data_IF_350561941365
#
_entry.id   IF_350561941365
#
_cell.length_a   1.000
_cell.length_b   1.000
_cell.length_c   1.000
_cell.angle_alpha   90.00
_cell.angle_beta   90.00
_cell.angle_gamma   90.00
#
_symmetry.space_group_name_H-M   'P 1'
#
loop_
_entity.id
_entity.type
_entity.pdbx_description
1 polymer ?
#
# COMPACT_ATOMS: atom_id res chain seq x y z
N UNK A 1 -40.41 15.08 9.39
CA UNK A 1 -38.42 16.28 8.68
C UNK A 1 -37.71 15.60 7.33
N UNK A 2 -38.23 16.19 6.68
CA UNK A 2 -37.02 15.96 5.05
C UNK A 2 -35.83 16.41 5.29
N UNK A 3 -34.54 15.30 5.94
CA UNK A 3 -33.11 15.83 5.62
C UNK A 3 -32.51 16.57 4.24
N UNK A 4 -32.57 17.72 4.67
CA UNK A 4 -31.82 18.46 3.72
C UNK A 4 -30.44 17.60 3.68
N UNK A 5 -30.31 16.66 2.39
CA UNK A 5 -29.07 16.17 2.01
C UNK A 5 -28.12 17.16 1.60
N UNK A 6 -26.36 17.75 2.21
CA UNK A 6 -26.02 18.53 1.34
C UNK A 6 -25.85 18.18 0.07
N UNK A 7 -24.93 19.08 -0.82
CA UNK A 7 -25.26 18.27 -2.22
C UNK A 7 -23.96 17.64 -2.00
N UNK A 8 -23.29 16.48 -3.16
CA UNK A 8 -22.28 15.74 -2.66
C UNK A 8 -20.90 16.85 -3.09
N UNK A 9 -20.08 16.61 -2.78
CA UNK A 9 -19.01 17.15 -2.68
C UNK A 9 -18.25 17.22 -4.06
N UNK A 10 -17.92 18.27 -4.54
CA UNK A 10 -17.39 18.21 -5.78
C UNK A 10 -16.18 18.05 -5.66
N UNK A 11 -15.31 17.45 -6.92
CA UNK A 11 -14.15 17.47 -7.05
C UNK A 11 -13.42 18.94 -7.14
N UNK A 12 -11.97 18.43 -6.79
CA UNK A 12 -10.96 19.94 -6.62
C UNK A 12 -10.76 20.81 -7.77
N UNK A 13 -11.62 21.07 -8.85
CA UNK A 13 -11.28 21.58 -9.74
C UNK A 13 -9.88 22.54 -10.21
N UNK A 14 -9.46 23.25 -9.34
CA UNK A 14 -8.38 23.63 -9.19
C UNK A 14 -6.91 22.77 -9.97
N UNK A 15 -6.85 21.78 -8.97
CA UNK A 15 -6.21 20.76 -8.78
C UNK A 15 -6.58 19.56 -9.44
N UNK A 16 -7.46 19.42 -10.28
CA UNK A 16 -7.51 18.22 -11.59
C UNK A 16 -7.41 18.86 -12.23
N UNK A 17 -7.72 20.37 -12.75
CA UNK A 17 -7.36 21.17 -14.05
C UNK A 17 -5.65 21.12 -14.02
N UNK A 18 -4.86 21.46 -12.88
CA UNK A 18 -3.46 21.46 -13.35
C UNK A 18 -2.96 19.24 -13.23
N UNK A 19 -3.34 18.63 -12.49
CA UNK A 19 -3.00 17.27 -12.87
C UNK A 19 -3.45 17.06 -14.25
N UNK A 20 -4.80 17.72 -14.55
CA UNK A 20 -4.89 16.96 -15.91
C UNK A 20 -3.65 17.09 -17.15
N UNK A 21 -2.58 18.03 -16.64
CA UNK A 21 -1.71 18.29 -18.00
C UNK A 21 -0.52 17.36 -17.49
N UNK A 22 -0.58 16.17 -16.08
CA UNK A 22 0.15 15.16 -16.18
C UNK A 22 -0.18 13.82 -16.23
N UNK A 23 -1.11 13.90 -15.44
CA UNK A 23 -1.85 11.83 -15.57
C UNK A 23 -3.40 12.32 -15.85
N UNK A 24 -3.62 12.75 -17.28
CA UNK A 24 -4.87 12.80 -17.45
C UNK A 24 -5.54 11.84 -17.20
N UNK A 25 -5.17 10.34 -17.20
CA UNK A 25 -6.20 9.41 -17.29
C UNK A 25 -6.34 9.02 -15.53
N UNK A 26 -5.68 9.51 -14.83
CA UNK A 26 -5.66 9.67 -13.12
C UNK A 26 -6.85 10.78 -12.81
N UNK A 27 -6.97 11.96 -13.89
CA UNK A 27 -8.17 13.06 -13.38
C UNK A 27 -9.48 12.57 -14.20
N UNK A 28 -9.60 11.93 -15.10
CA UNK A 28 -10.19 10.97 -15.63
C UNK A 28 -11.12 9.87 -14.64
N UNK A 29 -10.49 9.19 -13.98
CA UNK A 29 -10.73 8.72 -13.28
C UNK A 29 -11.57 8.62 -11.69
N UNK A 30 -10.63 10.26 -11.32
CA UNK A 30 -11.30 10.72 -10.08
C UNK A 30 -12.76 11.32 -10.32
N UNK A 31 -12.82 11.90 -11.79
CA UNK A 31 -13.95 12.55 -12.09
C UNK A 31 -15.23 11.76 -12.40
N UNK A 32 -14.88 10.47 -12.62
CA UNK A 32 -15.68 9.60 -12.93
C UNK A 32 -16.54 9.06 -11.53
N UNK A 33 -15.44 8.63 -10.58
CA UNK A 33 -15.34 7.53 -9.92
C UNK A 33 -15.97 8.83 -8.07
N UNK A 34 -15.71 10.06 -8.27
CA UNK A 34 -15.45 10.76 -7.05
C UNK A 34 -16.57 10.56 -6.24
N UNK A 35 -17.58 10.12 -6.62
CA UNK A 35 -19.12 9.86 -5.70
C UNK A 35 -18.69 8.50 -5.95
N UNK A 36 -18.35 7.93 -6.13
CA UNK A 36 -18.24 5.91 -6.18
C UNK A 36 -18.54 5.54 -4.72
N UNK A 37 -19.19 4.61 -4.21
CA UNK A 37 -18.99 3.57 -3.16
C UNK A 37 -17.21 3.78 -3.25
N UNK A 38 -16.76 3.31 -2.55
CA UNK A 38 -15.05 2.88 -1.98
C UNK A 38 -14.74 1.75 -2.42
N UNK A 39 -15.68 0.86 -2.18
CA UNK A 39 -15.74 -0.64 -3.06
C UNK A 39 -15.53 -0.63 -4.20
N UNK A 40 -16.35 0.41 -5.27
CA UNK A 40 -16.65 0.11 -6.43
C UNK A 40 -15.68 1.40 -7.21
N UNK A 41 -15.14 2.01 -6.07
CA UNK A 41 -13.73 3.33 -6.58
C UNK A 41 -12.17 1.94 -6.52
N UNK A 42 -12.22 0.62 -5.75
CA UNK A 42 -10.91 0.15 -5.31
C UNK A 42 -10.85 -0.89 -6.16
N UNK A 43 -12.63 -1.68 -6.53
CA UNK A 43 -12.42 -2.72 -7.86
C UNK A 43 -11.67 -1.89 -8.89
N UNK A 44 -12.35 -0.33 -9.18
CA UNK A 44 -12.05 0.42 -10.79
C UNK A 44 -10.38 0.55 -10.86
N UNK A 45 -9.74 0.69 -9.34
CA UNK A 45 -8.00 0.86 -9.63
C UNK A 45 -7.68 -0.68 -9.78
N UNK A 46 -7.94 -1.58 -9.23
CA UNK A 46 -8.20 -2.86 -9.65
C UNK A 46 -8.19 -3.68 -11.08
N UNK A 47 -8.43 -2.77 -12.29
CA UNK A 47 -8.81 -3.22 -13.20
C UNK A 47 -7.82 -4.03 -13.96
N UNK A 48 -7.89 -5.05 -14.74
CA UNK A 48 -6.53 -5.30 -15.65
C UNK A 48 -5.86 -3.93 -16.15
N UNK A 49 -5.16 -4.02 -16.02
CA UNK A 49 -4.26 -2.96 -16.88
C UNK A 49 -3.40 -3.21 -18.32
N UNK A 50 -2.96 -3.07 -18.94
CA UNK A 50 -2.26 -2.89 -20.56
C UNK A 50 -0.92 -3.68 -19.71
N UNK A 51 -0.99 -4.69 -20.35
CA UNK A 51 0.95 -5.65 -20.37
C UNK A 51 1.60 -4.40 -20.78
N UNK A 52 3.04 -4.56 -20.41
CA UNK A 52 3.78 -3.39 -20.39
C UNK A 52 4.77 -3.64 -22.07
N UNK A 53 4.79 -2.84 -22.70
CA UNK A 53 4.66 -2.27 -24.27
C UNK A 53 6.23 -2.62 -24.21
N UNK A 54 7.17 -2.25 -23.83
CA UNK A 54 8.23 -2.11 -24.14
C UNK A 54 9.05 -3.76 -23.59
N UNK A 55 9.93 -3.53 -24.87
CA UNK A 55 11.16 -4.74 -24.40
C UNK A 55 11.65 -5.13 -23.13
N UNK A 56 12.48 -4.11 -22.19
CA UNK A 56 13.06 -3.77 -20.90
C UNK A 56 11.81 -4.37 -19.76
N UNK A 57 10.52 -4.07 -20.00
CA UNK A 57 9.54 -3.74 -19.01
C UNK A 57 8.56 -5.40 -19.28
N UNK A 58 8.65 -5.79 -20.39
CA UNK A 58 8.37 -7.64 -20.93
C UNK A 58 9.49 -8.37 -19.67
N UNK A 59 10.79 -8.14 -19.92
CA UNK A 59 11.75 -8.91 -19.58
C UNK A 59 12.26 -9.08 -18.17
N UNK A 60 11.81 -7.80 -17.37
CA UNK A 60 11.68 -7.93 -16.49
C UNK A 60 10.34 -8.42 -15.55
N UNK A 61 9.50 -7.93 -16.07
CA UNK A 61 8.10 -8.68 -15.70
C UNK A 61 8.38 -10.47 -15.88
N UNK A 62 8.76 -10.28 -16.77
CA UNK A 62 8.96 -12.12 -17.10
C UNK A 62 10.26 -12.63 -15.88
N UNK A 63 11.07 -12.26 -15.57
CA UNK A 63 12.41 -12.27 -14.61
C UNK A 63 11.11 -12.41 -13.04
N UNK A 64 10.49 -11.51 -13.00
CA UNK A 64 9.80 -11.16 -11.34
C UNK A 64 8.59 -12.24 -11.56
N UNK A 65 8.15 -12.57 -12.33
CA UNK A 65 7.40 -13.92 -12.69
C UNK A 65 7.65 -15.09 -12.46
N UNK A 66 8.76 -15.33 -12.93
CA UNK A 66 9.46 -16.41 -12.86
C UNK A 66 10.25 -16.94 -11.25
N UNK A 67 10.84 -15.89 -10.80
CA UNK A 67 11.29 -15.58 -9.09
C UNK A 67 9.86 -15.74 -8.48
N UNK A 68 8.68 -15.11 -8.57
CA UNK A 68 7.30 -15.26 -7.79
C UNK A 68 6.96 -17.22 -8.02
N UNK A 69 7.32 -17.70 -9.22
CA UNK A 69 6.80 -18.87 -9.30
C UNK A 69 7.65 -19.89 -8.33
N UNK A 70 9.13 -19.59 -8.70
CA UNK A 70 10.06 -20.62 -7.76
C UNK A 70 9.76 -20.56 -5.84
N UNK A 71 9.28 -19.26 -5.88
CA UNK A 71 8.96 -18.62 -4.17
C UNK A 71 7.37 -19.44 -3.79
N UNK A 72 6.57 -19.23 -4.38
CA UNK A 72 5.60 -20.05 -4.31
C UNK A 72 4.83 -21.07 -4.31
N UNK A 73 5.92 -21.82 -5.19
CA UNK A 73 6.08 -23.34 -4.79
C UNK A 73 6.84 -23.87 -3.58
N UNK A 74 7.45 -23.31 -2.81
CA UNK A 74 7.86 -23.86 -1.70
C UNK A 74 6.97 -23.36 -1.05
N UNK A 75 5.81 -23.08 -1.12
CA UNK A 75 4.76 -22.45 0.28
C UNK A 75 3.28 -22.52 0.27
N UNK A 76 2.90 -23.06 -1.54
CA UNK A 76 1.66 -22.43 -2.01
C UNK A 76 1.44 -23.92 -2.68
N UNK A 77 0.06 -24.55 -2.97
CA UNK A 77 -0.05 -25.58 -3.55
C UNK A 77 -0.33 -25.03 -5.26
N UNK A 78 0.15 -26.09 -5.80
CA UNK A 78 0.48 -26.18 -7.13
C UNK A 78 -0.45 -25.70 -8.06
N UNK A 79 -2.12 -25.95 -8.25
CA UNK A 79 -2.79 -25.35 -8.23
C UNK A 79 -3.56 -23.71 -8.31
N UNK A 80 -2.87 -23.21 -7.06
CA UNK A 80 -3.04 -22.11 -6.62
C UNK A 80 -2.13 -21.21 -7.37
N UNK A 81 -0.79 -21.65 -7.41
CA UNK A 81 0.21 -21.24 -7.86
C UNK A 81 -0.22 -20.62 -9.26
N UNK A 82 -0.47 -21.28 -10.27
CA UNK A 82 -1.25 -21.13 -11.81
C UNK A 82 -1.89 -19.87 -11.61
N UNK A 83 -2.60 -19.63 -10.71
CA UNK A 83 -4.04 -18.83 -11.02
C UNK A 83 -3.25 -17.68 -10.72
N UNK A 84 -2.77 -17.82 -9.32
CA UNK A 84 -1.92 -16.79 -8.88
C UNK A 84 -0.69 -16.05 -9.92
N UNK A 85 -0.12 -16.62 -10.67
CA UNK A 85 0.37 -15.94 -11.29
C UNK A 85 -0.18 -15.12 -12.97
N UNK A 86 -1.32 -15.77 -13.31
CA UNK A 86 -1.86 -15.22 -14.23
C UNK A 86 -3.07 -14.31 -13.28
N UNK A 87 -2.83 -13.77 -12.10
CA UNK A 87 -3.83 -12.76 -11.72
C UNK A 87 -2.53 -11.57 -11.77
N UNK A 88 -1.45 -12.10 -11.59
CA UNK A 88 -0.69 -11.41 -11.75
C UNK A 88 0.29 -10.17 -13.15
N UNK A 89 -0.19 -11.41 -14.00
CA UNK A 89 0.36 -10.68 -15.35
C UNK A 89 -0.53 -9.51 -16.08
N UNK A 90 -1.93 -9.58 -15.49
CA UNK A 90 -3.07 -8.89 -15.34
C UNK A 90 -3.25 -7.62 -15.10
N UNK A 91 -2.98 -8.04 -13.68
CA UNK A 91 -3.53 -6.86 -12.39
C UNK A 91 -2.62 -5.84 -12.20
N UNK A 92 -2.80 -4.87 -12.02
CA UNK A 92 -1.79 -3.96 -11.22
C UNK A 92 -0.91 -4.50 -10.14
N UNK A 93 0.59 -4.18 -10.06
CA UNK A 93 1.18 -4.84 -9.11
C UNK A 93 1.47 -3.35 -7.89
N UNK A 94 0.63 -3.70 -6.83
CA UNK A 94 0.92 -2.13 -5.86
C UNK A 94 2.19 -2.24 -4.80
N UNK A 95 3.19 -1.57 -5.77
CA UNK A 95 4.53 -1.04 -5.05
C UNK A 95 3.46 -0.42 -3.91
N UNK A 96 3.28 -1.18 -2.77
CA UNK A 96 3.01 -0.58 -1.41
C UNK A 96 4.15 -0.42 -0.40
N UNK A 97 4.53 0.97 -0.18
CA UNK A 97 5.31 1.29 1.03
C UNK A 97 4.89 0.52 2.68
N UNK A 98 4.24 -0.69 2.53
CA UNK A 98 4.07 -1.40 3.36
C UNK A 98 5.59 -2.10 4.07
N UNK A 99 5.68 -1.06 5.30
CA UNK A 99 7.00 -2.06 5.95
C UNK A 99 5.78 -2.92 6.89
N UNK A 100 6.63 -3.74 7.24
CA UNK A 100 6.22 -5.51 8.05
C UNK A 100 5.81 -4.28 9.28
N UNK A 101 5.64 -2.89 10.25
CA UNK A 101 5.84 -2.30 11.07
C UNK A 101 5.08 -1.17 11.39
N UNK A 102 4.65 -0.86 9.48
CA UNK A 102 3.50 0.46 9.23
C UNK A 102 2.10 0.20 8.96
N UNK A 103 1.65 -1.02 9.93
CA UNK A 103 0.50 -1.37 8.86
C UNK A 103 -0.17 -0.72 10.48
N UNK A 104 0.56 0.02 11.29
CA UNK A 104 -0.54 0.76 12.40
C UNK A 104 -0.57 2.46 12.40
N UNK A 105 0.35 2.35 11.10
CA UNK A 105 0.44 4.05 10.67
C UNK A 105 -0.94 3.98 9.65
N UNK A 106 -1.89 4.92 9.94
CA UNK A 106 -3.09 5.32 9.53
C UNK A 106 -3.10 5.52 7.73
N UNK A 107 -2.04 5.76 7.00
CA UNK A 107 -1.94 6.66 5.97
C UNK A 107 -1.43 5.11 5.49
N UNK A 108 -0.72 4.39 5.58
CA UNK A 108 -0.11 2.69 5.43
C UNK A 108 -1.39 2.31 5.81
N UNK A 109 -2.08 2.00 6.55
CA UNK A 109 -2.98 0.77 7.18
C UNK A 109 -4.17 0.89 5.99
N UNK A 110 -4.66 2.68 5.84
CA UNK A 110 -5.77 2.68 4.54
C UNK A 110 -5.32 2.75 3.61
N UNK A 111 -4.20 2.62 3.09
CA UNK A 111 -3.71 2.34 1.45
C UNK A 111 -3.62 1.03 1.53
N UNK A 112 -3.26 0.15 2.45
CA UNK A 112 -3.16 -1.16 2.39
C UNK A 112 -4.59 -1.86 2.26
N UNK A 113 -5.84 -1.17 2.97
CA UNK A 113 -7.02 -1.94 3.27
C UNK A 113 -7.67 -1.31 1.69
N UNK A 114 -7.78 -0.11 0.99
CA UNK A 114 -8.28 -0.33 0.10
C UNK A 114 -7.38 -0.89 -1.02
N UNK A 115 -6.29 -1.49 -1.08
CA UNK A 115 -5.46 -2.31 -1.55
C UNK A 115 -6.42 -3.24 -1.65
N UNK A 116 -6.25 -4.40 -0.51
CA UNK A 116 -7.07 -5.64 -0.16
C UNK A 116 -8.52 -5.22 -0.89
N UNK A 117 -9.20 -4.73 -0.54
CA UNK A 117 -10.58 -4.37 -0.78
C UNK A 117 -10.34 -4.70 -2.74
N UNK A 118 -9.91 -3.88 -3.11
CA UNK A 118 -9.70 -3.74 -4.75
C UNK A 118 -9.37 -5.05 -5.12
N UNK A 119 -8.55 -5.98 -4.62
CA UNK A 119 -8.15 -7.30 -4.51
C UNK A 119 -9.57 -8.68 -4.36
N UNK A 120 -9.88 -7.99 -3.08
CA UNK A 120 -11.79 -8.90 -2.57
C UNK A 120 -12.76 -9.06 -3.80
N UNK A 121 -12.52 -7.44 -3.98
CA UNK A 121 -13.66 -7.24 -4.88
C UNK A 121 -13.74 -7.44 -6.44
N UNK A 122 -12.17 -7.86 -6.92
CA UNK A 122 -12.00 -8.11 -8.13
C UNK A 122 -12.00 -9.81 -8.14
N UNK A 123 -12.08 -10.55 -7.08
CA UNK A 123 -12.66 -11.64 -6.95
C UNK A 123 -10.69 -12.47 -7.07
N UNK A 124 -10.08 -11.62 -6.62
CA UNK A 124 -8.17 -12.15 -6.80
C UNK A 124 -8.26 -13.43 -6.06
N UNK A 125 -7.62 -14.15 -6.23
CA UNK A 125 -6.77 -15.37 -5.24
C UNK A 125 -5.37 -14.95 -4.56
N UNK A 126 -4.84 -14.22 -4.73
CA UNK A 126 -3.77 -13.79 -4.45
C UNK A 126 -3.40 -12.48 -4.68
N UNK A 127 -3.06 -11.22 -3.79
CA UNK A 127 -2.76 -9.56 -4.02
C UNK A 127 -1.03 -9.76 -3.41
N UNK A 128 -0.67 -9.15 -4.85
CA UNK A 128 0.76 -8.87 -4.59
C UNK A 128 1.09 -7.83 -4.38
N UNK A 129 2.14 -7.34 -3.26
CA UNK A 129 2.37 -6.33 -2.39
C UNK A 129 3.77 -6.09 -2.48
N UNK A 130 4.77 -5.53 -3.04
CA UNK A 130 6.23 -4.73 -2.93
C UNK A 130 6.22 -4.02 -1.90
N UNK A 131 6.87 -4.52 -1.02
CA UNK A 131 7.52 -3.95 0.47
C UNK A 131 9.03 -2.89 -0.46
N UNK A 132 9.01 -1.91 0.37
CA UNK A 132 9.98 -0.70 -0.15
C UNK A 132 11.25 -0.99 1.23
N UNK A 133 12.23 -1.60 1.09
CA UNK A 133 13.31 -1.69 2.07
C UNK A 133 14.16 -0.50 2.30
N UNK A 134 13.93 0.62 1.12
CA UNK A 134 15.06 2.09 1.03
C UNK A 134 14.43 2.53 2.27
N UNK A 135 13.58 2.65 3.49
CA UNK A 135 13.41 3.90 4.46
C UNK A 135 14.17 3.26 5.52
N UNK A 136 14.74 4.75 6.38
CA UNK A 136 15.20 4.31 7.88
C UNK A 136 14.47 4.43 8.82
N UNK A 137 14.33 3.50 9.66
CA UNK A 137 13.33 3.39 10.74
C UNK A 137 13.27 5.24 11.55
N UNK A 138 13.71 6.09 10.91
CA UNK A 138 13.08 7.49 11.31
C UNK A 138 13.67 8.38 9.95
N UNK A 139 12.01 8.80 9.24
CA UNK A 139 12.40 9.22 7.59
C UNK A 139 12.61 10.91 7.99
N UNK A 140 11.78 10.81 8.70
CA UNK A 140 11.76 12.86 9.41
C UNK A 140 11.19 12.99 11.34
N UNK A 141 11.28 13.53 11.58
CA UNK A 141 11.41 13.72 13.05
C UNK A 141 10.11 12.96 13.88
N UNK A 142 9.75 12.15 14.37
CA UNK A 142 9.35 11.26 14.72
C UNK A 142 8.15 10.34 14.20
N UNK A 143 8.85 9.88 12.73
CA UNK A 143 7.91 9.51 11.90
C UNK A 143 8.60 8.90 10.89
N UNK A 144 8.00 7.28 10.70
CA UNK A 144 8.81 6.40 9.79
C UNK A 144 8.75 5.13 10.83
N UNK A 145 8.76 4.10 10.18
CA UNK A 145 8.37 2.76 10.67
C UNK A 145 9.07 2.18 11.87
N UNK A 146 9.76 3.15 13.00
CA UNK A 146 10.03 3.31 14.17
C UNK A 146 9.53 3.72 15.28
N UNK A 147 8.39 5.01 14.78
CA UNK A 147 7.03 5.53 14.98
C UNK A 147 5.96 5.34 15.04
N UNK A 148 5.23 4.87 15.97
CA UNK A 148 3.75 4.41 15.74
C UNK A 148 3.07 5.89 16.58
N UNK A 149 2.10 6.27 15.59
CA UNK A 149 1.36 7.44 15.64
C UNK A 149 -0.32 6.54 16.35
N UNK A 150 -0.58 7.62 17.81
CA UNK A 150 -1.52 6.96 18.71
C UNK A 150 -2.38 7.89 18.43
N UNK A 151 -2.44 9.02 17.54
CA UNK A 151 -3.61 10.08 17.31
C UNK A 151 -3.02 11.06 18.39
N UNK A 152 -2.46 11.32 19.82
CA UNK A 152 -2.24 12.49 20.63
C UNK A 152 -0.99 12.66 21.06
N UNK A 153 -0.38 11.74 20.49
CA UNK A 153 1.38 11.36 20.64
C UNK A 153 1.72 10.45 19.57
N UNK A 154 3.02 10.30 19.39
CA UNK A 154 3.86 9.74 18.41
C UNK A 154 4.88 8.72 19.23
N UNK A 155 5.01 7.39 19.47
CA UNK A 155 5.36 6.02 20.43
C UNK A 155 6.58 5.43 19.51
N UNK A 156 7.78 5.56 20.50
CA UNK A 156 9.21 4.99 19.82
C UNK A 156 9.33 3.61 19.76
N UNK A 157 8.58 3.19 18.89
CA UNK A 157 8.59 1.80 18.43
C UNK A 157 9.69 0.86 19.32
N UNK A 158 10.56 1.20 19.10
CA UNK A 158 12.16 0.53 19.76
C UNK A 158 12.70 0.96 20.69
N UNK A 159 12.55 2.27 21.13
CA UNK A 159 13.51 2.84 22.22
C UNK A 159 14.50 3.22 21.97
N UNK A 160 14.56 3.69 20.36
CA UNK A 160 16.45 3.95 19.92
C UNK A 160 16.37 5.18 19.66
N UNK A 161 17.58 6.06 20.11
CA UNK A 161 17.59 7.78 19.47
C UNK A 161 17.37 7.88 18.04
N UNK A 162 17.26 8.70 17.70
CA UNK A 162 16.85 9.32 16.49
C UNK A 162 18.21 8.85 15.18
N UNK A 163 19.50 9.17 15.88
CA UNK A 163 20.59 9.27 15.69
C UNK A 163 21.02 7.49 14.78
N UNK A 164 20.46 6.69 15.46
CA UNK A 164 20.17 5.02 15.08
C UNK A 164 18.89 4.54 14.47
N UNK A 165 17.71 5.52 14.41
CA UNK A 165 16.74 5.35 13.51
C UNK A 165 17.17 5.82 12.31
N UNK A 166 17.52 7.23 12.08
CA UNK A 166 18.25 7.54 10.36
C UNK A 166 19.18 6.73 10.02
N UNK A 167 19.64 5.49 10.64
CA UNK A 167 20.74 4.82 9.79
C UNK A 167 20.34 3.30 9.53
N UNK A 168 18.89 2.58 9.98
CA UNK A 168 18.52 1.15 10.03
C UNK A 168 17.53 1.29 9.08
N UNK A 169 17.54 0.71 8.79
CA UNK A 169 16.34 -0.03 7.24
C UNK A 169 15.82 -0.84 7.78
N UNK A 170 14.50 -0.78 8.22
CA UNK A 170 13.15 -1.18 8.81
C UNK A 170 13.17 -3.14 8.15
N UNK A 171 14.09 -3.08 6.94
CA UNK A 171 13.79 -4.33 6.37
C UNK A 171 15.23 -4.82 6.07
N UNK A 172 16.33 -4.47 6.28
CA UNK A 172 17.67 -4.83 6.45
C UNK A 172 18.35 -4.99 7.63
N UNK A 173 17.39 -4.90 8.83
CA UNK A 173 17.91 -4.75 10.42
C UNK A 173 17.54 -6.63 10.94
N UNK A 174 18.35 -7.01 11.26
CA UNK A 174 18.18 -8.63 12.37
C UNK A 174 17.18 -7.97 13.30
N UNK A 175 16.95 -8.98 13.95
CA UNK A 175 16.29 -8.83 15.14
C UNK A 175 15.71 -7.75 15.81
N UNK A 176 15.26 -6.65 15.74
CA UNK A 176 15.47 -5.61 17.05
C UNK A 176 13.99 -5.80 18.09
N UNK A 177 14.25 -5.81 18.79
CA UNK A 177 13.35 -6.06 19.71
C UNK A 177 12.36 -4.78 19.80
N UNK A 178 10.91 -4.82 20.29
CA UNK A 178 10.08 -3.77 20.46
C UNK A 178 10.04 -3.01 21.89
N UNK A 179 9.69 -1.84 22.20
CA UNK A 179 9.87 -1.29 23.08
C UNK A 179 8.54 -1.34 23.98
N UNK A 180 8.62 -2.27 25.05
CA UNK A 180 7.00 -3.26 25.48
C UNK A 180 6.69 -2.19 26.38
N UNK A 181 7.44 -1.58 27.29
CA UNK A 181 7.09 -0.84 28.48
C UNK A 181 6.30 0.56 27.57
N UNK A 182 7.15 1.54 26.50
CA UNK A 182 6.19 2.26 25.69
C UNK A 182 4.78 2.02 24.91
N UNK A 183 5.23 0.77 24.41
CA UNK A 183 3.14 -0.55 23.96
C UNK A 183 2.14 -0.23 25.19
N UNK A 184 3.06 -0.99 26.60
CA UNK A 184 2.21 -0.84 27.72
C UNK A 184 1.48 0.43 28.12
N UNK A 185 2.11 0.82 27.97
CA UNK A 185 1.96 2.63 28.69
C UNK A 185 0.73 3.18 28.05
N UNK A 186 0.56 2.86 26.79
CA UNK A 186 -0.58 3.18 25.39
C UNK A 186 -1.79 2.09 25.29
N UNK A 187 -1.58 0.93 26.30
CA UNK A 187 -2.94 0.01 25.70
C UNK A 187 -3.49 0.00 26.78
N UNK A 188 -3.31 0.82 27.98
CA UNK A 188 -4.14 0.90 28.98
C UNK A 188 -5.00 1.87 29.26
N UNK A 189 -4.93 2.95 28.21
CA UNK A 189 -6.13 4.12 28.39
C UNK A 189 -6.89 3.55 27.16
#
# INVERSE_FOLDING_TARGET
>A
MTAVFDPPPTPPAEILAVLSLLCPEVVRDIEQNWNSQVSDYARHLWRPVARPASGPAIAARSILREVLHQRLSVIVQPEEIGKALEEFEHRPVIQSGLHCLLLMDRITFDALLLAWLGAVESGLSAFFAFMGTTMTMETIGREGPGWLDVGDDKVNLFGMGRHKLCRKSACAAGPVSLNKRALEAVGDE
#
